data_IF_635998134272
#
_entry.id   IF_635998134272
#
_cell.length_a   1.000
_cell.length_b   1.000
_cell.length_c   1.000
_cell.angle_alpha   90.00
_cell.angle_beta   90.00
_cell.angle_gamma   90.00
#
_symmetry.space_group_name_H-M   'P 1'
#
loop_
_entity.id
_entity.type
_entity.pdbx_description
1 polymer ?
#
# COMPACT_ATOMS: atom_id res chain seq x y z
N UNK A 1 -24.57 10.49 -2.61
CA UNK A 1 -23.00 10.16 -2.09
C UNK A 1 -22.40 10.85 -1.15
N UNK A 2 -21.72 10.19 -0.39
CA UNK A 2 -20.57 10.60 0.78
C UNK A 2 -19.51 10.16 0.92
N UNK A 3 -18.71 10.75 1.21
CA UNK A 3 -17.57 9.83 0.93
C UNK A 3 -16.93 9.93 2.68
N UNK A 4 -17.24 8.62 3.55
CA UNK A 4 -16.97 8.38 4.93
C UNK A 4 -15.39 8.19 4.94
N UNK A 5 -14.52 8.94 5.22
CA UNK A 5 -13.25 9.08 5.48
C UNK A 5 -12.64 8.87 6.61
N UNK A 6 -12.06 7.15 6.74
CA UNK A 6 -11.67 7.07 8.49
C UNK A 6 -10.41 7.15 8.78
N UNK A 7 -10.09 8.14 9.38
CA UNK A 7 -8.49 7.91 9.99
C UNK A 7 -7.87 9.35 9.20
N UNK A 8 -7.32 10.23 10.18
CA UNK A 8 -6.33 11.60 9.96
C UNK A 8 -4.89 11.08 9.87
N UNK A 9 -4.28 10.07 9.53
CA UNK A 9 -2.64 9.60 9.50
C UNK A 9 -1.71 10.66 9.20
N UNK A 10 -0.34 10.21 8.89
CA UNK A 10 0.28 11.07 8.62
C UNK A 10 0.21 11.04 6.78
N UNK A 11 -0.30 10.19 6.37
CA UNK A 11 0.09 9.66 5.25
C UNK A 11 -1.73 9.93 4.39
N UNK A 12 -2.64 9.81 5.25
CA UNK A 12 -3.74 10.27 4.59
C UNK A 12 -4.48 11.78 3.99
N UNK A 13 -3.72 13.00 5.18
CA UNK A 13 -4.00 14.22 4.81
C UNK A 13 -4.27 14.27 3.72
N UNK A 14 -2.97 14.78 3.04
CA UNK A 14 -2.97 15.03 1.32
C UNK A 14 -3.89 14.93 0.78
N UNK A 15 -4.38 13.63 0.50
CA UNK A 15 -5.52 12.70 0.07
C UNK A 15 -6.78 13.45 0.33
N UNK A 16 -7.43 13.91 1.68
CA UNK A 16 -8.10 13.64 2.16
C UNK A 16 -8.76 15.08 2.13
N UNK A 17 -7.58 16.11 1.95
CA UNK A 17 -7.31 17.72 1.58
C UNK A 17 -8.01 17.99 0.55
N UNK A 18 -7.48 17.15 -0.68
CA UNK A 18 -7.42 17.48 -2.03
C UNK A 18 -9.26 17.24 -2.49
N UNK A 19 -9.49 15.91 -1.57
CA UNK A 19 -11.31 15.62 -2.21
C UNK A 19 -11.93 16.31 -1.38
N UNK A 20 -12.23 17.43 -0.69
CA UNK A 20 -12.78 18.35 -0.14
C UNK A 20 -12.28 19.86 -0.75
N UNK A 21 -11.11 19.90 -1.40
CA UNK A 21 -10.96 21.03 -2.26
C UNK A 21 -11.67 21.08 -3.61
N UNK A 22 -11.65 19.69 -4.21
CA UNK A 22 -12.80 19.09 -5.44
C UNK A 22 -14.06 19.20 -5.01
N UNK A 23 -14.74 19.65 -3.83
CA UNK A 23 -16.14 19.89 -3.91
C UNK A 23 -17.19 18.23 -3.58
N UNK A 24 -16.04 16.97 -3.49
CA UNK A 24 -16.66 16.33 -2.72
C UNK A 24 -17.31 16.35 -1.05
N UNK A 25 -18.22 16.10 -1.20
CA UNK A 25 -18.96 15.99 0.21
C UNK A 25 -18.46 14.46 1.29
N UNK A 26 -17.64 15.06 2.17
CA UNK A 26 -16.75 14.22 2.72
C UNK A 26 -16.85 14.23 4.46
N UNK A 27 -17.53 13.19 4.92
CA UNK A 27 -17.29 13.04 6.65
C UNK A 27 -16.26 12.72 6.76
N UNK A 28 -15.51 13.06 7.72
CA UNK A 28 -14.49 12.69 8.50
C UNK A 28 -14.62 12.07 9.77
N UNK A 29 -14.04 10.84 9.84
CA UNK A 29 -14.01 10.16 11.10
C UNK A 29 -12.86 10.00 11.65
N UNK A 30 -12.49 10.35 13.19
CA UNK A 30 -11.40 10.52 13.36
C UNK A 30 -11.05 9.86 14.96
N UNK A 31 -10.42 9.17 15.64
CA UNK A 31 -10.29 8.61 16.86
C UNK A 31 -10.11 9.90 18.10
N UNK A 32 -9.07 11.00 17.66
CA UNK A 32 -9.44 11.79 18.52
C UNK A 32 -9.40 13.42 17.18
N UNK A 33 -10.81 13.48 17.52
CA UNK A 33 -11.52 14.88 16.95
C UNK A 33 -10.38 16.57 16.90
N UNK A 34 -9.81 16.42 17.96
CA UNK A 34 -9.69 17.72 17.77
C UNK A 34 -7.79 17.39 17.20
N UNK A 35 -7.16 16.55 17.09
CA UNK A 35 -6.40 16.20 16.14
C UNK A 35 -6.45 16.03 15.28
N UNK A 36 -8.17 15.58 14.18
CA UNK A 36 -8.29 16.09 12.83
C UNK A 36 -8.75 17.67 13.03
N UNK A 37 -9.43 17.91 13.66
CA UNK A 37 -10.01 19.53 13.34
C UNK A 37 -8.39 20.17 13.24
N UNK A 38 -7.34 20.09 13.77
CA UNK A 38 -6.42 20.93 14.07
C UNK A 38 -5.61 21.06 12.03
N UNK A 39 -5.54 19.29 11.82
CA UNK A 39 -4.97 19.24 10.55
C UNK A 39 -5.73 19.84 9.16
N UNK A 40 -7.04 19.54 9.43
CA UNK A 40 -8.45 19.81 8.45
C UNK A 40 -9.41 20.56 8.21
N UNK A 41 -9.34 21.59 9.68
CA UNK A 41 -10.65 22.22 10.25
C UNK A 41 -10.94 23.25 9.39
N UNK A 42 -9.91 23.49 8.94
CA UNK A 42 -10.18 24.33 7.70
C UNK A 42 -10.37 23.96 6.11
N UNK A 43 -10.56 23.54 6.04
CA UNK A 43 -11.24 22.69 4.75
C UNK A 43 -12.57 21.87 4.97
N UNK A 44 -13.04 21.54 6.38
CA UNK A 44 -14.53 20.79 6.20
C UNK A 44 -14.75 21.17 8.20
N UNK A 45 -15.71 21.05 8.56
CA UNK A 45 -16.24 21.25 9.60
C UNK A 45 -17.23 19.75 10.10
N UNK A 46 -17.44 18.82 9.23
CA UNK A 46 -18.12 17.45 9.34
C UNK A 46 -16.83 16.66 9.70
N UNK A 47 -16.60 17.13 11.29
CA UNK A 47 -15.12 15.62 11.47
C UNK A 47 -15.90 15.24 13.28
N UNK A 48 -15.83 13.92 12.83
CA UNK A 48 -16.97 12.91 13.89
C UNK A 48 -15.89 12.42 14.71
N UNK A 49 -16.00 12.12 16.23
CA UNK A 49 -15.38 10.82 16.60
C UNK A 49 -15.53 9.21 15.80
N UNK A 50 -14.56 9.39 15.76
CA UNK A 50 -14.76 7.46 15.41
C UNK A 50 -15.32 6.32 16.27
N UNK A 51 -16.32 5.82 15.71
CA UNK A 51 -17.19 4.92 16.45
C UNK A 51 -17.71 3.84 15.74
N UNK A 52 -17.68 2.49 15.48
CA UNK A 52 -17.99 1.86 14.64
C UNK A 52 -19.11 1.80 13.84
N UNK A 53 -20.02 1.95 14.97
CA UNK A 53 -21.72 1.54 15.31
C UNK A 53 -22.24 2.88 14.65
N UNK A 54 -21.65 3.99 14.77
CA UNK A 54 -21.51 5.87 14.32
C UNK A 54 -21.64 5.47 12.97
N UNK A 55 -20.57 5.06 12.48
CA UNK A 55 -20.10 4.91 11.00
C UNK A 55 -20.99 4.21 9.96
N UNK A 56 -21.30 2.61 10.84
CA UNK A 56 -22.21 2.03 10.44
C UNK A 56 -23.81 2.74 10.06
N UNK A 57 -23.94 3.30 11.19
CA UNK A 57 -25.38 3.99 11.32
C UNK A 57 -25.50 5.13 10.14
N UNK A 58 -24.32 5.66 9.67
CA UNK A 58 -24.15 6.87 9.00
C UNK A 58 -24.42 6.76 7.52
N UNK A 59 -24.13 5.27 7.24
CA UNK A 59 -23.84 4.97 5.57
C UNK A 59 -24.86 4.67 4.88
N UNK A 60 -25.29 5.18 3.78
CA UNK A 60 -26.03 5.42 2.89
C UNK A 60 -25.79 4.18 1.65
N UNK A 61 -26.95 3.54 0.90
CA UNK A 61 -26.41 2.93 -0.08
C UNK A 61 -25.67 3.94 -1.60
N UNK A 62 -25.04 3.17 -2.15
CA UNK A 62 -24.07 4.19 -2.85
C UNK A 62 -23.08 5.55 -2.30
N UNK A 63 -22.72 5.25 -0.82
CA UNK A 63 -21.61 6.11 -0.32
C UNK A 63 -20.52 5.17 -0.71
N UNK A 64 -18.91 5.85 0.17
CA UNK A 64 -17.85 5.57 -0.55
C UNK A 64 -17.46 5.40 1.07
N UNK A 65 -16.78 4.82 1.66
CA UNK A 65 -15.88 4.74 2.67
C UNK A 65 -14.50 4.20 2.70
N UNK A 66 -13.64 5.30 2.69
CA UNK A 66 -12.10 5.50 2.85
C UNK A 66 -11.69 5.07 3.89
N UNK A 67 -10.53 3.79 4.30
CA UNK A 67 -10.41 3.27 5.90
C UNK A 67 -8.70 3.79 5.20
N UNK A 68 -8.30 4.72 6.32
CA UNK A 68 -7.31 5.04 6.39
C UNK A 68 -6.83 4.86 7.63
N UNK A 69 -7.49 3.87 8.47
CA UNK A 69 -6.88 3.47 10.22
C UNK A 69 -6.02 2.40 9.98
N UNK A 70 -5.43 1.92 11.06
CA UNK A 70 -4.70 0.19 11.07
C UNK A 70 -5.49 -0.52 10.88
N UNK A 71 -4.49 -1.97 10.22
CA UNK A 71 -5.57 -2.81 9.74
C UNK A 71 -6.48 -3.60 10.02
N UNK A 72 -6.86 -3.70 11.41
CA UNK A 72 -7.31 -4.02 11.69
C UNK A 72 -8.81 -4.01 11.46
N UNK A 73 -9.09 -2.79 11.64
CA UNK A 73 -10.18 -1.77 11.43
C UNK A 73 -11.19 -1.95 9.87
N UNK A 74 -10.48 -2.95 8.73
CA UNK A 74 -10.79 -2.51 7.21
C UNK A 74 -11.30 -3.58 6.81
N UNK A 75 -11.37 -4.83 7.68
CA UNK A 75 -12.42 -5.16 7.04
C UNK A 75 -13.99 -5.82 7.86
N UNK A 76 -13.71 -5.08 9.22
CA UNK A 76 -15.56 -4.58 9.97
C UNK A 76 -16.15 -3.90 8.80
N UNK A 77 -14.76 -2.37 8.82
CA UNK A 77 -15.36 -1.40 7.90
C UNK A 77 -15.75 -1.93 6.65
N UNK A 78 -15.14 -2.95 5.63
CA UNK A 78 -15.91 -3.13 4.37
C UNK A 78 -17.30 -4.28 4.32
N UNK A 79 -17.03 -4.77 5.42
CA UNK A 79 -18.48 -5.47 5.74
C UNK A 79 -19.66 -4.77 5.74
N UNK A 80 -19.85 -3.59 6.89
CA UNK A 80 -21.06 -2.37 7.21
C UNK A 80 -20.63 -2.03 5.62
N UNK A 81 -20.06 -1.53 4.60
CA UNK A 81 -19.93 -0.91 4.01
C UNK A 81 -20.93 -1.78 2.41
N UNK A 82 -20.77 -2.93 2.45
CA UNK A 82 -21.05 -3.74 1.86
C UNK A 82 -22.66 -3.77 2.33
N UNK A 83 -22.56 -4.21 3.67
CA UNK A 83 -24.15 -4.32 4.38
C UNK A 83 -24.95 -2.70 4.26
N UNK A 84 -24.40 -1.81 3.97
CA UNK A 84 -25.27 -0.45 3.59
C UNK A 84 -25.44 -0.29 2.02
N UNK A 85 -25.13 -1.21 1.23
CA UNK A 85 -24.79 -1.10 -0.03
C UNK A 85 -23.76 0.08 -0.40
N UNK A 86 -22.68 0.63 0.51
CA UNK A 86 -22.00 1.49 -0.12
C UNK A 86 -21.01 0.52 -0.63
N UNK A 87 -19.49 1.75 -1.33
CA UNK A 87 -18.41 0.67 -1.59
C UNK A 87 -17.44 1.10 -0.68
N UNK A 88 -16.35 0.49 -0.62
CA UNK A 88 -15.01 0.31 0.17
C UNK A 88 -13.90 0.49 -0.81
N UNK A 89 -13.43 1.41 0.19
CA UNK A 89 -11.66 1.62 -0.60
C UNK A 89 -10.17 1.53 0.53
N UNK A 90 -9.41 1.04 0.44
CA UNK A 90 -8.65 1.19 1.40
C UNK A 90 -6.88 1.05 0.60
N UNK A 91 -6.06 1.75 1.12
CA UNK A 91 -4.56 1.84 0.98
C UNK A 91 -3.72 0.29 1.44
N UNK A 92 -4.17 -0.63 2.06
CA UNK A 92 -3.49 -1.87 2.28
C UNK A 92 -3.90 -2.76 1.30
N UNK A 93 -2.69 -4.12 1.97
CA UNK A 93 -2.71 -5.15 1.29
C UNK A 93 -4.05 -5.66 1.51
N UNK A 94 -4.19 -7.06 0.46
CA UNK A 94 -5.91 -7.62 0.65
C UNK A 94 -5.56 -8.93 1.47
N UNK A 95 -6.13 -9.17 2.59
CA UNK A 95 -5.98 -9.70 3.39
C UNK A 95 -6.79 -10.94 2.94
N UNK A 96 -6.21 -12.30 3.48
CA UNK A 96 -7.87 -13.07 3.42
C UNK A 96 -9.15 -13.24 4.05
N UNK A 97 -9.45 -12.55 4.58
CA UNK A 97 -10.68 -11.82 5.29
C UNK A 97 -10.93 -10.69 4.55
N UNK A 98 -10.96 -10.11 3.75
CA UNK A 98 -10.76 -8.82 2.97
C UNK A 98 -11.22 -9.64 1.42
N UNK A 99 -10.17 -10.40 1.05
CA UNK A 99 -10.61 -11.52 -0.43
C UNK A 99 -12.01 -12.22 -0.24
N UNK A 100 -12.39 -13.15 1.05
CA UNK A 100 -13.38 -13.41 1.31
C UNK A 100 -15.00 -12.89 1.56
N UNK A 101 -15.02 -11.31 1.16
CA UNK A 101 -15.88 -10.95 0.97
C UNK A 101 -16.16 -10.25 -0.85
N UNK A 102 -15.19 -11.14 -1.32
CA UNK A 102 -15.67 -10.93 -3.09
C UNK A 102 -17.15 -11.25 -3.59
N UNK A 103 -17.38 -12.23 -2.89
CA UNK A 103 -18.67 -12.51 -3.69
C UNK A 103 -19.72 -11.68 -2.61
N UNK A 104 -19.69 -11.72 -1.63
CA UNK A 104 -20.67 -10.61 -0.95
C UNK A 104 -21.04 -9.40 -1.64
N UNK A 105 -19.86 -8.29 -1.86
CA UNK A 105 -19.70 -7.32 -2.59
C UNK A 105 -20.46 -6.90 -3.77
N UNK A 106 -20.23 -8.69 -4.94
CA UNK A 106 -20.36 -8.80 -6.38
C UNK A 106 -22.00 -8.76 -5.93
N UNK A 107 -22.46 -9.66 -4.75
CA UNK A 107 -24.02 -9.93 -4.96
C UNK A 107 -24.73 -8.28 -4.22
N UNK A 108 -24.39 -7.92 -3.55
CA UNK A 108 -24.64 -6.54 -3.45
C UNK A 108 -24.55 -5.00 -4.32
N UNK A 109 -23.53 -5.73 -5.43
CA UNK A 109 -23.59 -4.68 -6.47
C UNK A 109 -22.89 -3.40 -6.10
N UNK A 110 -21.66 -3.59 -5.27
CA UNK A 110 -20.35 -2.69 -4.74
C UNK A 110 -18.93 -3.19 -4.99
N UNK A 111 -18.45 -2.05 -5.18
CA UNK A 111 -17.08 -2.30 -5.16
C UNK A 111 -16.05 -2.36 -3.86
N UNK A 112 -15.05 -3.01 -3.71
CA UNK A 112 -14.46 -3.24 -2.83
C UNK A 112 -13.14 -3.26 -3.68
N UNK A 113 -12.03 -1.70 -3.15
CA UNK A 113 -11.00 -1.80 -3.77
C UNK A 113 -9.61 -1.46 -2.54
N UNK A 114 -8.80 -2.19 -2.56
CA UNK A 114 -7.95 -2.31 -1.61
C UNK A 114 -6.33 -1.87 -2.42
N UNK A 115 -5.28 -1.38 -1.83
CA UNK A 115 -3.95 -1.00 -2.60
C UNK A 115 -4.07 -0.26 -3.27
N UNK A 116 -5.06 0.97 -2.92
CA UNK A 116 -5.12 2.12 -3.27
C UNK A 116 -3.95 3.05 -2.69
N UNK A 117 -2.68 3.12 -3.07
CA UNK A 117 -1.77 3.38 -2.26
C UNK A 117 -0.51 3.76 -3.05
N UNK A 118 1.09 4.32 -2.72
CA UNK A 118 1.83 3.62 -3.47
C UNK A 118 3.16 2.61 -3.26
N UNK A 119 2.46 1.49 -1.85
CA UNK A 119 2.97 0.75 -2.31
C UNK A 119 2.22 -0.48 -0.75
N UNK A 120 1.36 -0.95 -1.06
CA UNK A 120 0.55 -1.53 -2.16
C UNK A 120 -0.08 -0.96 -3.21
N UNK A 121 -0.05 -0.90 -4.54
CA UNK A 121 -0.83 -0.11 -5.23
C UNK A 121 -0.11 0.58 -6.78
N UNK A 122 0.91 1.71 -6.68
CA UNK A 122 1.31 2.38 -7.70
C UNK A 122 2.33 1.42 -8.21
N UNK A 123 3.30 0.15 -7.05
CA UNK A 123 4.35 -0.08 -7.56
C UNK A 123 3.44 -1.46 -8.31
N UNK A 124 2.59 -1.86 -7.97
CA UNK A 124 1.74 -3.34 -9.01
C UNK A 124 1.59 -3.04 -10.53
N UNK A 125 0.86 -1.50 -10.48
CA UNK A 125 0.71 -0.93 -11.56
C UNK A 125 2.23 -0.60 -12.62
N UNK A 126 3.32 -0.27 -12.07
CA UNK A 126 4.26 0.09 -12.65
C UNK A 126 4.69 -1.72 -13.21
N UNK A 127 4.85 -2.56 -11.96
CA UNK A 127 5.19 -4.01 -12.13
C UNK A 127 4.44 -4.54 -13.23
N UNK A 128 2.92 -4.25 -13.23
CA UNK A 128 2.31 -4.91 -14.84
C UNK A 128 2.46 -4.17 -15.88
N UNK A 129 3.05 -2.81 -16.34
CA UNK A 129 3.18 -2.01 -17.05
C UNK A 129 4.65 -2.68 -17.89
N UNK A 130 5.50 -2.85 -17.02
CA UNK A 130 7.30 -3.51 -17.12
C UNK A 130 6.96 -4.56 -17.67
N UNK A 131 6.29 -5.54 -17.34
CA UNK A 131 6.31 -7.34 -17.18
C UNK A 131 5.65 -6.83 -18.90
N UNK A 132 4.24 -6.26 -19.21
CA UNK A 132 3.88 -5.96 -20.41
C UNK A 132 4.53 -5.43 -21.45
N UNK A 133 5.36 -4.48 -21.05
CA UNK A 133 6.27 -3.71 -22.33
C UNK A 133 7.43 -4.62 -22.72
N UNK A 134 7.79 -5.48 -21.91
CA UNK A 134 8.88 -6.32 -21.94
C UNK A 134 8.26 -7.37 -22.81
N UNK A 135 7.20 -7.99 -22.82
CA UNK A 135 6.51 -9.38 -23.54
C UNK A 135 5.86 -8.70 -25.20
N UNK A 136 6.07 -7.04 -24.97
CA UNK A 136 5.62 -6.39 -26.53
C UNK A 136 7.06 -6.59 -26.89
N UNK A 137 8.37 -6.13 -26.66
CA UNK A 137 9.67 -5.58 -27.16
C UNK A 137 10.20 -6.80 -27.92
N UNK A 138 10.94 -5.88 -28.60
CA UNK A 138 11.82 -7.39 -29.92
C UNK A 138 12.68 -8.13 -28.92
N UNK A 139 13.17 -7.67 -27.80
CA UNK A 139 14.24 -8.47 -26.85
C UNK A 139 13.18 -9.58 -26.34
N UNK A 140 11.97 -9.81 -26.42
CA UNK A 140 11.28 -10.39 -25.48
C UNK A 140 11.55 -12.27 -26.08
N UNK A 141 12.13 -13.29 -25.10
CA UNK A 141 12.38 -14.47 -25.64
C UNK A 141 11.71 -15.10 -24.45
N UNK A 142 11.26 -16.41 -24.58
CA UNK A 142 10.82 -17.31 -23.28
C UNK A 142 11.98 -17.95 -22.88
N UNK A 143 13.28 -17.86 -23.09
CA UNK A 143 14.84 -18.70 -22.94
C UNK A 143 15.09 -16.83 -22.07
N UNK A 144 14.89 -16.32 -22.22
CA UNK A 144 15.73 -15.09 -21.53
C UNK A 144 15.66 -15.20 -20.04
N UNK A 145 17.00 -15.03 -19.85
CA UNK A 145 17.00 -14.81 -17.98
C UNK A 145 17.21 -13.56 -17.55
N UNK A 146 15.74 -13.55 -16.66
CA UNK A 146 15.05 -12.28 -16.28
C UNK A 146 15.50 -11.80 -14.73
N UNK A 147 15.46 -10.82 -14.85
CA UNK A 147 15.82 -10.12 -13.07
C UNK A 147 14.53 -8.93 -13.28
N UNK A 148 13.97 -9.49 -12.47
CA UNK A 148 12.98 -8.03 -11.67
C UNK A 148 13.16 -7.35 -9.99
N UNK A 149 13.03 -6.59 -10.28
CA UNK A 149 13.04 -5.65 -8.72
C UNK A 149 12.58 -4.56 -8.47
N UNK A 150 11.87 -4.36 -7.55
CA UNK A 150 11.09 -3.04 -7.29
C UNK A 150 11.32 -3.23 -5.62
N UNK A 151 11.46 -1.69 -5.42
CA UNK A 151 12.17 -1.13 -4.40
C UNK A 151 11.25 0.17 -4.23
N UNK A 152 10.85 -0.04 -2.53
CA UNK A 152 9.98 1.46 -2.94
C UNK A 152 10.14 2.06 -0.95
N UNK A 153 10.34 3.58 -1.05
CA UNK A 153 10.22 3.18 1.00
C UNK A 153 10.39 5.32 0.81
N UNK A 154 10.18 5.77 1.49
CA UNK A 154 10.14 7.08 2.29
C UNK A 154 11.38 7.24 2.91
N UNK A 155 12.40 8.20 2.38
CA UNK A 155 13.82 8.92 2.42
C UNK A 155 13.24 9.99 2.83
N UNK A 156 13.99 10.55 3.87
CA UNK A 156 13.93 11.95 4.35
C UNK A 156 14.85 12.59 3.01
N UNK A 157 14.38 13.92 2.59
CA UNK A 157 14.83 15.19 1.83
C UNK A 157 15.95 15.28 2.09
N UNK A 158 16.26 15.91 3.00
CA UNK A 158 17.38 15.90 4.07
C UNK A 158 18.00 14.74 5.39
N UNK A 159 19.05 14.57 5.05
CA UNK A 159 19.45 13.53 6.23
C UNK A 159 19.48 13.83 7.28
N UNK A 160 19.12 12.77 8.64
CA UNK A 160 19.30 13.50 9.84
C UNK A 160 19.89 11.99 10.17
N UNK A 161 20.21 12.20 11.54
CA UNK A 161 21.44 10.93 12.35
C UNK A 161 20.53 9.78 12.72
N UNK A 162 19.63 9.32 12.11
CA UNK A 162 18.62 8.83 12.49
C UNK A 162 18.31 7.53 10.98
N UNK A 163 18.63 8.42 9.99
CA UNK A 163 18.70 8.14 8.48
C UNK A 163 16.97 8.05 8.47
N UNK A 164 15.92 8.34 8.52
CA UNK A 164 14.37 7.96 8.46
C UNK A 164 13.63 9.24 9.43
N UNK A 165 12.99 9.09 8.33
CA UNK A 165 11.58 10.03 9.14
C UNK A 165 10.34 9.35 8.80
N UNK A 166 9.52 9.30 9.68
CA UNK A 166 8.31 8.79 9.69
C UNK A 166 7.25 9.09 8.84
N UNK A 167 6.69 8.96 7.57
CA UNK A 167 5.78 9.40 6.65
C UNK A 167 4.49 8.54 6.46
N UNK A 168 4.72 7.38 7.45
CA UNK A 168 3.56 6.44 8.09
C UNK A 168 3.53 5.92 9.12
N UNK A 169 2.84 4.98 9.71
CA UNK A 169 2.56 4.39 10.85
C UNK A 169 3.89 3.88 11.58
N UNK A 170 4.53 4.82 12.61
CA UNK A 170 5.92 4.05 12.83
C UNK A 170 5.79 2.62 13.57
N UNK A 171 4.75 2.33 14.40
CA UNK A 171 5.06 0.79 14.68
C UNK A 171 4.60 0.11 13.81
N UNK A 172 4.18 0.59 12.30
CA UNK A 172 4.10 -0.45 11.50
C UNK A 172 5.48 -0.61 10.59
N UNK A 173 6.42 0.57 10.33
CA UNK A 173 8.01 0.06 10.05
C UNK A 173 8.70 -0.52 10.64
N UNK A 174 8.55 -0.26 12.41
CA UNK A 174 9.47 -1.36 13.10
C UNK A 174 9.56 -2.59 13.07
N UNK A 175 7.79 -3.05 12.79
CA UNK A 175 7.45 -4.12 12.76
C UNK A 175 7.97 -5.27 11.66
N UNK A 176 7.86 -4.03 10.75
CA UNK A 176 8.29 -4.79 9.21
C UNK A 176 9.60 -5.66 8.91
N UNK A 177 10.45 -4.84 10.13
CA UNK A 177 12.03 -5.09 10.27
C UNK A 177 11.96 -5.81 10.88
N UNK A 178 10.80 -7.32 11.61
CA UNK A 178 11.22 -8.26 12.28
C UNK A 178 9.94 -9.19 11.52
N UNK A 179 9.90 -8.92 10.06
CA UNK A 179 8.84 -10.23 9.33
C UNK A 179 10.15 -10.57 8.54
N UNK A 180 9.92 -12.21 9.11
CA UNK A 180 10.84 -12.94 7.58
C UNK A 180 10.06 -12.48 6.10
N UNK A 181 10.92 -12.70 5.21
CA UNK A 181 10.72 -12.76 3.81
C UNK A 181 11.24 -13.37 2.78
N UNK A 182 10.75 -13.39 1.64
CA UNK A 182 10.91 -14.44 0.85
C UNK A 182 11.05 -13.58 -0.61
N UNK A 183 12.08 -14.36 -1.26
CA UNK A 183 12.34 -13.37 -2.70
C UNK A 183 13.22 -14.20 -3.53
N UNK A 184 13.70 -14.17 -4.63
CA UNK A 184 14.51 -14.83 -5.54
C UNK A 184 15.95 -14.25 -5.75
N UNK A 185 16.78 -14.90 -5.23
CA UNK A 185 18.18 -14.27 -5.73
C UNK A 185 19.03 -15.71 -6.61
N UNK A 186 19.85 -15.13 -7.43
CA UNK A 186 20.66 -15.80 -8.39
C UNK A 186 19.78 -17.46 -8.76
N UNK A 187 18.75 -17.07 -9.12
CA UNK A 187 17.68 -18.12 -9.51
C UNK A 187 17.32 -19.31 -8.66
N UNK A 188 17.49 -18.85 -6.80
CA UNK A 188 17.17 -19.97 -5.96
C UNK A 188 16.10 -19.03 -5.03
N UNK A 189 15.30 -20.01 -4.62
CA UNK A 189 14.62 -19.39 -3.65
C UNK A 189 15.26 -18.88 -1.95
N UNK A 190 15.01 -17.57 -1.21
CA UNK A 190 15.97 -17.04 -0.21
C UNK A 190 14.68 -16.94 0.26
N UNK A 191 14.61 -16.90 1.53
CA UNK A 191 14.20 -16.76 3.08
C UNK A 191 14.85 -16.84 3.77
N UNK A 192 14.96 -15.44 4.40
CA UNK A 192 15.24 -14.56 5.78
C UNK A 192 14.26 -14.82 6.64
N UNK A 193 15.07 -14.87 7.78
CA UNK A 193 14.03 -13.97 9.08
C UNK A 193 13.86 -12.94 9.87
N UNK A 194 15.06 -12.36 9.39
CA UNK A 194 14.73 -11.04 9.00
C UNK A 194 15.35 -10.19 7.91
N UNK A 195 14.61 -9.04 7.49
CA UNK A 195 15.11 -8.15 6.29
C UNK A 195 16.33 -7.72 5.99
N UNK A 196 17.31 -7.47 7.05
CA UNK A 196 18.08 -7.06 6.98
C UNK A 196 19.91 -7.98 7.04
N UNK A 197 18.81 -9.52 6.97
CA UNK A 197 20.14 -10.01 6.82
C UNK A 197 20.35 -10.26 5.51
N UNK A 198 19.30 -9.62 4.47
CA UNK A 198 19.33 -9.45 2.79
C UNK A 198 19.58 -8.38 2.29
N UNK A 199 20.58 -7.52 2.97
CA UNK A 199 20.25 -6.22 2.97
C UNK A 199 21.56 -6.04 1.50
N UNK A 200 21.44 -5.42 0.65
CA UNK A 200 22.39 -4.94 -0.60
C UNK A 200 22.28 -3.44 -0.65
N UNK A 201 23.38 -3.11 -1.30
CA UNK A 201 23.34 -1.25 -2.49
C UNK A 201 22.59 -1.54 -3.21
N UNK A 202 21.76 -0.87 -3.16
CA UNK A 202 21.25 -0.64 -4.75
C UNK A 202 21.92 1.11 -5.35
N UNK A 203 21.97 1.49 -6.37
CA UNK A 203 22.28 2.93 -7.07
C UNK A 203 21.24 3.05 -7.53
N UNK A 204 20.29 4.07 -7.34
CA UNK A 204 19.28 4.59 -8.08
C UNK A 204 19.64 5.10 -9.65
N UNK A 205 18.59 4.61 -11.02
CA UNK A 205 19.04 5.57 -12.10
C UNK A 205 18.66 6.72 -12.03
N UNK A 206 18.64 7.80 -10.71
CA UNK A 206 18.40 9.11 -10.76
C UNK A 206 19.45 10.02 -12.21
N UNK A 207 19.16 11.00 -12.34
CA UNK A 207 19.97 11.81 -12.72
C UNK A 207 21.48 12.23 -12.02
N UNK A 208 21.01 12.46 -10.85
CA UNK A 208 22.52 12.03 -10.09
C UNK A 208 22.08 10.68 -9.42
N UNK A 209 22.70 10.03 -9.75
CA UNK A 209 23.18 8.87 -8.95
C UNK A 209 23.15 8.77 -7.53
N UNK A 210 22.65 7.36 -6.75
CA UNK A 210 22.19 7.68 -5.57
C UNK A 210 22.01 6.41 -4.92
N UNK A 211 23.03 5.87 -3.66
CA UNK A 211 23.31 4.57 -3.57
C UNK A 211 22.01 4.64 -2.37
N UNK A 212 21.34 3.61 -2.01
CA UNK A 212 20.67 3.49 -0.90
C UNK A 212 20.85 1.93 -0.78
N UNK A 213 20.51 1.34 0.79
CA UNK A 213 20.21 0.49 1.20
C UNK A 213 19.15 -0.36 0.84
N UNK A 214 18.70 -1.82 -0.04
CA UNK A 214 17.87 -2.45 -0.05
C UNK A 214 17.61 -3.94 0.80
N UNK A 215 16.57 -4.24 0.92
CA UNK A 215 16.23 -5.18 1.25
C UNK A 215 14.83 -5.99 1.01
N UNK A 216 14.58 -7.19 0.75
CA UNK A 216 13.52 -7.91 1.00
C UNK A 216 12.36 -7.18 1.79
N UNK A 217 10.88 -7.55 1.00
CA UNK A 217 9.60 -7.04 2.09
C UNK A 217 9.42 -7.99 2.06
N UNK A 218 8.45 -8.91 3.30
CA UNK A 218 7.41 -9.59 3.04
C UNK A 218 7.95 -11.08 2.33
N UNK A 219 6.84 -11.71 1.79
CA UNK A 219 6.82 -12.74 0.66
C UNK A 219 6.44 -11.97 -0.71
N UNK A 220 7.86 -12.07 -1.30
CA UNK A 220 7.92 -11.44 -3.07
C UNK A 220 6.70 -12.51 -3.96
N UNK A 221 7.18 -13.66 -3.83
CA UNK A 221 6.76 -15.01 -4.54
C UNK A 221 5.38 -14.87 -4.88
N UNK A 222 4.57 -14.75 -4.18
CA UNK A 222 2.94 -14.67 -5.31
C UNK A 222 3.04 -13.94 -6.33
N UNK A 223 3.96 -12.44 -6.04
CA UNK A 223 3.33 -11.60 -7.17
C UNK A 223 4.28 -11.62 -8.42
N UNK A 224 4.96 -13.26 -8.74
CA UNK A 224 5.43 -13.66 -10.19
C UNK A 224 4.07 -13.74 -10.45
N UNK A 225 3.42 -14.68 -10.31
CA UNK A 225 2.08 -14.96 -11.10
C UNK A 225 1.24 -13.70 -11.25
N UNK A 226 0.68 -13.05 -10.12
CA UNK A 226 0.25 -11.54 -10.27
C UNK A 226 0.85 -11.03 -11.06
N UNK A 227 1.80 -10.69 -11.33
CA UNK A 227 2.57 -9.61 -12.69
C UNK A 227 2.43 -9.79 -13.75
N UNK A 228 2.21 -11.86 -14.42
CA UNK A 228 1.84 -12.35 -15.49
C UNK A 228 3.23 -13.14 -15.75
N UNK A 229 4.07 -13.24 -14.72
CA UNK A 229 5.20 -13.83 -14.77
C UNK A 229 4.93 -15.10 -15.77
N UNK A 230 5.25 -15.65 -16.97
CA UNK A 230 5.52 -17.27 -17.60
C UNK A 230 6.24 -17.89 -16.41
N UNK A 231 5.41 -19.08 -16.54
CA UNK A 231 6.09 -19.93 -15.30
C UNK A 231 7.35 -20.95 -16.02
N UNK A 232 7.64 -20.21 -17.38
CA UNK A 232 9.02 -21.36 -17.90
C UNK A 232 10.08 -20.11 -17.92
N UNK A 233 9.81 -18.63 -17.72
CA UNK A 233 10.90 -17.79 -17.92
C UNK A 233 12.17 -18.46 -16.45
N UNK A 234 13.26 -18.13 -16.80
CA UNK A 234 14.72 -18.43 -16.29
C UNK A 234 14.69 -17.21 -15.26
N UNK A 235 13.87 -17.25 -13.90
CA UNK A 235 13.96 -15.70 -13.16
C UNK A 235 14.94 -16.18 -12.24
N UNK A 236 16.20 -15.30 -12.85
CA UNK A 236 17.12 -15.26 -11.77
C UNK A 236 17.31 -14.36 -10.20
N UNK A 237 16.38 -13.16 -10.73
CA UNK A 237 15.76 -11.90 -9.27
C UNK A 237 14.51 -12.24 -9.69
N UNK A 238 14.04 -12.05 -8.15
CA UNK A 238 12.83 -11.92 -8.17
C UNK A 238 12.54 -11.08 -6.83
N UNK A 239 12.45 -9.44 -6.73
CA UNK A 239 12.60 -8.75 -5.21
C UNK A 239 11.52 -7.91 -5.16
N UNK A 240 10.49 -8.18 -4.33
CA UNK A 240 9.84 -6.87 -3.98
C UNK A 240 10.58 -6.28 -2.31
N UNK A 241 11.03 -4.88 -2.52
CA UNK A 241 11.92 -4.25 -1.59
C UNK A 241 11.58 -3.32 -1.00
N UNK A 242 12.28 -2.98 -0.14
CA UNK A 242 12.06 -1.69 1.14
C UNK A 242 13.64 -1.10 0.84
N UNK A 243 13.18 0.09 0.52
CA UNK A 243 14.43 0.84 0.20
C UNK A 243 14.67 1.77 1.40
N UNK A 244 16.04 2.41 1.82
CA UNK A 244 16.33 3.15 2.89
C UNK A 244 17.92 3.83 2.35
N UNK A 245 17.69 4.98 3.73
CA UNK A 245 19.14 5.64 3.58
C UNK A 245 20.36 4.82 3.72
N UNK A 246 21.59 4.48 3.22
CA UNK A 246 22.54 4.17 3.63
C UNK A 246 22.75 4.09 5.10
N UNK A 247 22.86 3.14 6.07
CA UNK A 247 22.75 2.95 7.39
C UNK A 247 22.16 3.19 8.31
N UNK A 248 20.41 2.57 8.20
CA UNK A 248 19.55 3.01 8.86
C UNK A 248 18.94 1.60 9.05
N UNK A 249 19.65 0.32 8.38
CA UNK A 249 19.02 -0.80 9.13
C UNK A 249 20.19 -1.85 9.61
#
# INVERSE_FOLDING_TARGET
>A
MTIHWCGTGLSSIPGLKRLIQLGYPVTVWNRTVAKAEAAIGSYTTDIRAFDMAAVQASLQAGDTVVSMLPGDWHVPLAKAAIEAGAHFVSSSYIAPEMRALDQKAKEAGVAVINEVGLDPGIDHLMAHHLVAAYRGSNAYDVANRVSFTSYCGGVPKHPNPFRYKFSWAPVGVLKALKSPSTSVRAGEELTVTKPWDAISSYTAPLPQPETFEVYPNRDSLPFMAEYGFDPRWQVHEFVRGTLRLNGWA
#
